data_IF_669220350539
#
_entry.id   IF_669220350539
#
_cell.length_a   1.000
_cell.length_b   1.000
_cell.length_c   1.000
_cell.angle_alpha   90.00
_cell.angle_beta   90.00
_cell.angle_gamma   90.00
#
_symmetry.space_group_name_H-M   'P 1'
#
loop_
_entity.id
_entity.type
_entity.pdbx_description
1 polymer ?
2 non-polymer ?
#
# COMPACT_ATOMS: atom_id res chain seq x y z
N UNK A 1 17.50 13.52 1.27
CA UNK A 1 16.85 12.78 2.40
C UNK A 1 16.44 11.39 1.95
N UNK A 2 17.11 10.37 2.49
CA UNK A 2 16.81 8.99 2.13
C UNK A 2 16.14 8.15 3.22
N UNK A 3 15.61 8.79 4.26
CA UNK A 3 14.97 8.05 5.34
C UNK A 3 13.62 7.53 4.93
N UNK A 4 13.29 6.33 5.40
CA UNK A 4 12.02 5.71 5.04
C UNK A 4 11.40 4.83 6.13
N UNK A 5 10.08 4.75 6.11
CA UNK A 5 9.32 3.91 7.02
C UNK A 5 8.68 2.91 6.07
N UNK A 6 8.76 1.63 6.40
CA UNK A 6 8.21 0.64 5.50
C UNK A 6 7.32 -0.45 6.09
N UNK A 7 6.46 -0.97 5.22
CA UNK A 7 5.52 -2.04 5.54
C UNK A 7 5.63 -3.03 4.39
N UNK A 8 6.24 -4.18 4.63
CA UNK A 8 6.42 -5.16 3.58
C UNK A 8 5.54 -6.39 3.62
N UNK A 9 5.26 -6.90 2.43
CA UNK A 9 4.46 -8.09 2.28
C UNK A 9 3.13 -8.11 3.02
N UNK A 10 2.40 -7.01 2.98
CA UNK A 10 1.10 -6.99 3.63
C UNK A 10 0.21 -7.82 2.71
N UNK A 11 -0.58 -8.71 3.28
CA UNK A 11 -1.41 -9.58 2.47
C UNK A 11 -2.87 -9.51 2.88
N UNK A 12 -3.72 -9.27 1.89
CA UNK A 12 -5.14 -9.16 2.13
C UNK A 12 -5.89 -10.02 1.14
N UNK A 13 -6.99 -10.62 1.57
CA UNK A 13 -7.79 -11.41 0.66
C UNK A 13 -8.88 -10.48 0.15
N UNK A 14 -8.79 -10.10 -1.12
CA UNK A 14 -9.77 -9.20 -1.69
C UNK A 14 -10.51 -9.73 -2.91
N UNK A 15 -11.41 -8.91 -3.45
CA UNK A 15 -12.18 -9.30 -4.62
C UNK A 15 -12.08 -8.37 -5.80
N UNK A 16 -11.02 -7.58 -5.84
CA UNK A 16 -10.79 -6.65 -6.93
C UNK A 16 -10.40 -7.46 -8.18
N UNK A 17 -10.51 -6.84 -9.36
CA UNK A 17 -10.19 -7.52 -10.61
C UNK A 17 -11.19 -7.14 -11.68
N UNK A 18 -10.73 -6.99 -12.92
CA UNK A 18 -11.61 -6.61 -14.03
C UNK A 18 -12.51 -7.75 -14.54
N UNK A 19 -12.26 -8.96 -14.04
CA UNK A 19 -13.01 -10.16 -14.42
C UNK A 19 -14.05 -10.54 -13.37
N UNK A 20 -15.28 -10.77 -13.83
CA UNK A 20 -16.40 -11.12 -12.96
C UNK A 20 -16.08 -12.27 -12.03
N UNK A 21 -15.41 -13.29 -12.56
CA UNK A 21 -15.03 -14.46 -11.77
C UNK A 21 -14.09 -14.06 -10.65
N UNK A 22 -13.21 -13.11 -10.93
CA UNK A 22 -12.27 -12.63 -9.92
C UNK A 22 -13.04 -12.06 -8.72
N UNK A 23 -13.95 -11.14 -9.01
CA UNK A 23 -14.77 -10.51 -7.99
C UNK A 23 -15.60 -11.52 -7.23
N UNK A 24 -15.88 -12.64 -7.89
CA UNK A 24 -16.67 -13.69 -7.28
C UNK A 24 -15.84 -14.52 -6.31
N UNK A 25 -14.72 -15.03 -6.80
CA UNK A 25 -13.82 -15.87 -6.02
C UNK A 25 -12.86 -15.07 -5.10
N UNK A 26 -12.27 -14.00 -5.62
CA UNK A 26 -11.35 -13.21 -4.82
C UNK A 26 -9.98 -13.84 -4.81
N UNK A 27 -9.01 -13.17 -4.21
CA UNK A 27 -7.66 -13.71 -4.14
C UNK A 27 -6.84 -12.93 -3.12
N UNK A 28 -5.57 -13.29 -3.01
CA UNK A 28 -4.71 -12.60 -2.08
C UNK A 28 -3.92 -11.51 -2.80
N UNK A 29 -3.92 -10.34 -2.19
CA UNK A 29 -3.21 -9.20 -2.72
C UNK A 29 -2.08 -8.90 -1.76
N UNK A 30 -0.87 -8.82 -2.30
CA UNK A 30 0.34 -8.54 -1.52
C UNK A 30 0.68 -7.07 -1.68
N UNK A 31 0.91 -6.38 -0.57
CA UNK A 31 1.22 -4.95 -0.61
C UNK A 31 2.50 -4.51 0.11
N UNK A 32 3.23 -3.61 -0.54
CA UNK A 32 4.47 -3.05 -0.01
C UNK A 32 4.36 -1.53 0.01
N UNK A 33 4.41 -0.95 1.20
CA UNK A 33 4.31 0.50 1.32
C UNK A 33 5.57 1.16 1.89
N UNK A 34 6.12 2.09 1.12
CA UNK A 34 7.31 2.82 1.54
C UNK A 34 7.01 4.31 1.60
N UNK A 35 7.33 4.90 2.75
CA UNK A 35 7.09 6.31 3.00
C UNK A 35 8.37 7.07 3.24
N UNK A 36 8.57 8.16 2.50
CA UNK A 36 9.75 8.99 2.68
C UNK A 36 9.43 9.94 3.84
N UNK A 37 10.11 9.75 4.96
CA UNK A 37 9.88 10.57 6.13
C UNK A 37 11.23 10.83 6.77
N UNK A 38 11.45 12.08 7.14
CA UNK A 38 12.69 12.50 7.79
C UNK A 38 12.57 12.00 9.23
N UNK A 39 13.38 11.00 9.56
CA UNK A 39 13.36 10.37 10.89
C UNK A 39 14.43 10.81 11.88
N UNK A 40 14.94 12.03 11.73
CA UNK A 40 15.99 12.50 12.62
C UNK A 40 15.51 13.00 13.98
N UNK A 41 14.38 13.70 14.00
CA UNK A 41 13.81 14.22 15.23
C UNK A 41 13.43 13.06 16.15
N UNK A 42 12.77 12.05 15.58
CA UNK A 42 12.35 10.86 16.31
C UNK A 42 13.60 10.10 16.74
N UNK A 43 14.61 10.13 15.87
CA UNK A 43 15.86 9.47 16.18
C UNK A 43 16.51 10.17 17.35
N UNK A 44 16.27 11.46 17.47
CA UNK A 44 16.84 12.23 18.56
C UNK A 44 15.98 12.11 19.82
N UNK A 45 14.70 12.41 19.68
CA UNK A 45 13.79 12.39 20.82
C UNK A 45 13.35 11.03 21.34
N UNK A 46 13.10 10.10 20.43
CA UNK A 46 12.63 8.77 20.81
C UNK A 46 11.15 8.86 21.20
N UNK A 47 10.52 9.96 20.80
CA UNK A 47 9.10 10.21 21.07
C UNK A 47 8.29 9.77 19.84
N UNK A 48 7.40 8.80 20.04
CA UNK A 48 6.58 8.26 18.96
C UNK A 48 5.77 9.30 18.20
N UNK A 49 5.56 10.45 18.84
CA UNK A 49 4.81 11.56 18.27
C UNK A 49 5.62 12.37 17.25
N UNK A 50 6.88 11.99 17.07
CA UNK A 50 7.76 12.68 16.14
C UNK A 50 8.00 11.86 14.86
N UNK A 51 7.13 10.89 14.61
CA UNK A 51 7.25 10.04 13.45
C UNK A 51 5.89 9.48 13.12
N UNK A 52 5.84 8.68 12.05
CA UNK A 52 4.59 8.07 11.63
C UNK A 52 4.53 6.64 12.15
N UNK A 53 3.41 6.34 12.83
CA UNK A 53 3.02 5.09 13.44
C UNK A 53 2.70 4.05 12.35
N UNK A 54 3.64 3.06 12.18
CA UNK A 54 3.42 2.01 11.16
C UNK A 54 2.02 1.38 11.38
N UNK A 55 1.65 1.16 12.62
CA UNK A 55 0.35 0.55 12.90
C UNK A 55 -0.84 1.24 12.23
N UNK A 56 -0.91 2.56 12.34
CA UNK A 56 -1.97 3.35 11.75
C UNK A 56 -1.92 3.27 10.23
N UNK A 57 -0.73 3.06 9.67
CA UNK A 57 -0.58 2.97 8.22
C UNK A 57 -1.11 1.64 7.69
N UNK A 58 -0.91 0.58 8.46
CA UNK A 58 -1.40 -0.74 8.09
C UNK A 58 -2.93 -0.75 8.14
N UNK A 59 -3.50 0.01 9.08
CA UNK A 59 -4.95 0.08 9.21
C UNK A 59 -5.53 0.78 7.99
N UNK A 60 -4.85 1.82 7.51
CA UNK A 60 -5.32 2.56 6.34
C UNK A 60 -5.34 1.68 5.07
N UNK A 61 -4.22 1.01 4.81
CA UNK A 61 -4.06 0.09 3.68
C UNK A 61 -5.11 -1.03 3.71
N UNK A 62 -5.30 -1.59 4.90
CA UNK A 62 -6.22 -2.68 5.19
C UNK A 62 -7.66 -2.35 4.85
N UNK A 63 -8.06 -1.16 5.26
CA UNK A 63 -9.40 -0.63 5.04
C UNK A 63 -9.68 -0.49 3.55
N UNK A 64 -8.65 -0.14 2.79
CA UNK A 64 -8.81 0.01 1.35
C UNK A 64 -8.72 -1.32 0.64
N UNK A 65 -7.84 -2.19 1.13
CA UNK A 65 -7.62 -3.50 0.53
C UNK A 65 -8.71 -4.50 0.84
N UNK A 66 -9.32 -4.35 2.00
CA UNK A 66 -10.36 -5.28 2.40
C UNK A 66 -11.77 -4.74 2.23
N UNK A 67 -11.87 -3.59 1.56
CA UNK A 67 -13.16 -2.98 1.32
C UNK A 67 -13.71 -3.25 -0.08
N UNK A 68 -14.51 -2.31 -0.57
CA UNK A 68 -15.13 -2.39 -1.89
C UNK A 68 -14.22 -2.86 -3.02
N UNK A 69 -14.69 -3.86 -3.76
CA UNK A 69 -13.93 -4.41 -4.88
C UNK A 69 -13.91 -3.42 -6.06
N UNK A 70 -12.72 -3.18 -6.59
CA UNK A 70 -12.56 -2.28 -7.72
C UNK A 70 -11.99 -3.09 -8.86
N UNK A 71 -11.79 -2.46 -10.00
CA UNK A 71 -11.27 -3.17 -11.14
C UNK A 71 -9.76 -3.29 -11.12
N UNK A 72 -9.10 -2.14 -11.11
CA UNK A 72 -7.65 -2.13 -11.17
C UNK A 72 -6.85 -2.08 -9.88
N UNK A 73 -5.58 -2.46 -10.01
CA UNK A 73 -4.66 -2.44 -8.91
C UNK A 73 -4.20 -0.99 -8.79
N UNK A 74 -4.20 -0.31 -9.94
CA UNK A 74 -3.80 1.10 -10.07
C UNK A 74 -4.71 2.00 -9.24
N UNK A 75 -5.97 1.59 -9.17
CA UNK A 75 -6.98 2.32 -8.43
C UNK A 75 -6.81 2.13 -6.93
N UNK A 76 -6.47 0.91 -6.56
CA UNK A 76 -6.26 0.55 -5.17
C UNK A 76 -5.03 1.24 -4.59
N UNK A 77 -3.95 1.30 -5.37
CA UNK A 77 -2.72 1.92 -4.92
C UNK A 77 -2.86 3.45 -4.88
N UNK A 78 -3.69 3.99 -5.78
CA UNK A 78 -3.93 5.43 -5.89
C UNK A 78 -4.70 5.94 -4.69
N UNK A 79 -5.62 5.11 -4.22
CA UNK A 79 -6.44 5.40 -3.05
C UNK A 79 -5.63 5.33 -1.75
N UNK A 80 -4.70 4.38 -1.70
CA UNK A 80 -3.86 4.19 -0.52
C UNK A 80 -2.84 5.31 -0.43
N UNK A 81 -2.15 5.56 -1.53
CA UNK A 81 -1.14 6.61 -1.56
C UNK A 81 -1.80 7.93 -1.16
N UNK A 82 -2.99 8.16 -1.71
CA UNK A 82 -3.76 9.37 -1.44
C UNK A 82 -4.26 9.44 0.01
N UNK A 83 -4.59 8.29 0.58
CA UNK A 83 -5.09 8.20 1.94
C UNK A 83 -4.02 8.48 3.00
N UNK A 84 -2.81 8.00 2.71
CA UNK A 84 -1.66 8.16 3.58
C UNK A 84 -1.06 9.56 3.48
N UNK A 85 -0.93 10.04 2.25
CA UNK A 85 -0.38 11.37 2.01
C UNK A 85 -1.28 12.40 2.67
N UNK A 86 -2.58 12.18 2.53
CA UNK A 86 -3.60 13.07 3.08
C UNK A 86 -3.58 13.23 4.60
N UNK A 87 -3.44 12.12 5.31
CA UNK A 87 -3.45 12.17 6.76
C UNK A 87 -2.12 12.47 7.43
N UNK A 88 -1.02 12.28 6.71
CA UNK A 88 0.28 12.55 7.29
C UNK A 88 1.15 13.55 6.52
N UNK A 89 1.36 14.71 7.14
CA UNK A 89 2.15 15.80 6.56
C UNK A 89 3.65 15.49 6.58
N UNK A 90 4.04 14.54 7.43
CA UNK A 90 5.44 14.16 7.56
C UNK A 90 5.87 13.23 6.44
N UNK A 91 4.89 12.66 5.75
CA UNK A 91 5.18 11.77 4.64
C UNK A 91 5.39 12.64 3.42
N UNK A 92 6.64 12.76 2.98
CA UNK A 92 6.98 13.59 1.84
C UNK A 92 6.55 12.95 0.53
N UNK A 93 6.51 11.62 0.51
CA UNK A 93 6.13 10.88 -0.69
C UNK A 93 5.79 9.43 -0.34
N UNK A 94 4.79 8.87 -1.03
CA UNK A 94 4.37 7.48 -0.78
C UNK A 94 4.52 6.53 -1.97
N UNK A 95 5.15 5.39 -1.72
CA UNK A 95 5.35 4.37 -2.75
C UNK A 95 4.52 3.13 -2.44
N UNK A 96 3.61 2.78 -3.33
CA UNK A 96 2.75 1.62 -3.14
C UNK A 96 2.89 0.55 -4.22
N UNK A 97 3.25 -0.65 -3.79
CA UNK A 97 3.43 -1.78 -4.70
C UNK A 97 2.37 -2.84 -4.42
N UNK A 98 1.59 -3.16 -5.45
CA UNK A 98 0.56 -4.18 -5.27
C UNK A 98 0.82 -5.30 -6.24
N UNK A 99 0.78 -6.51 -5.72
CA UNK A 99 1.07 -7.69 -6.51
C UNK A 99 -0.02 -8.75 -6.45
N UNK A 100 -0.33 -9.33 -7.60
CA UNK A 100 -1.30 -10.39 -7.70
C UNK A 100 -0.40 -11.59 -8.00
N UNK A 101 -0.05 -12.35 -6.98
CA UNK A 101 0.82 -13.46 -7.24
C UNK A 101 0.07 -14.56 -7.98
N UNK A 102 -1.25 -14.55 -7.89
CA UNK A 102 -2.02 -15.59 -8.57
C UNK A 102 -3.21 -15.10 -9.39
N UNK A 103 -2.92 -14.35 -10.46
CA UNK A 103 -4.00 -13.84 -11.30
C UNK A 103 -4.55 -14.93 -12.22
N UNK A 104 -5.65 -14.64 -12.95
CA UNK A 104 -6.24 -15.63 -13.85
C UNK A 104 -5.45 -15.68 -15.14
N UNK A 105 -4.13 -15.79 -15.01
CA UNK A 105 -3.23 -15.87 -16.15
C UNK A 105 -2.66 -17.28 -16.23
N UNK A 106 -2.99 -18.02 -17.31
CA UNK A 106 -2.49 -19.38 -17.49
C UNK A 106 -0.97 -19.37 -17.70
N UNK A 107 -0.23 -19.75 -16.67
CA UNK A 107 1.21 -19.78 -16.80
C UNK A 107 1.97 -19.93 -15.49
N UNK A 108 3.29 -19.89 -15.62
CA UNK A 108 4.19 -20.02 -14.50
C UNK A 108 4.98 -18.72 -14.35
N UNK A 109 4.76 -18.05 -13.21
CA UNK A 109 5.39 -16.77 -12.84
C UNK A 109 5.30 -16.62 -11.34
N UNK A 110 5.98 -15.62 -10.81
CA UNK A 110 5.97 -15.36 -9.37
C UNK A 110 4.88 -14.33 -9.03
N UNK A 111 4.51 -13.54 -10.02
CA UNK A 111 3.49 -12.53 -9.81
C UNK A 111 3.49 -11.40 -10.82
N UNK A 112 2.42 -10.61 -10.78
CA UNK A 112 2.26 -9.47 -11.66
C UNK A 112 1.70 -8.32 -10.83
N UNK A 113 1.96 -7.10 -11.27
CA UNK A 113 1.44 -5.99 -10.52
C UNK A 113 1.91 -4.64 -10.97
N UNK A 114 1.65 -3.68 -10.10
CA UNK A 114 2.02 -2.31 -10.35
C UNK A 114 2.57 -1.68 -9.08
N UNK A 115 3.31 -0.61 -9.29
CA UNK A 115 3.90 0.13 -8.20
C UNK A 115 3.88 1.58 -8.59
N UNK A 116 3.34 2.42 -7.72
CA UNK A 116 3.28 3.84 -7.99
C UNK A 116 4.03 4.58 -6.91
N UNK A 117 4.44 5.80 -7.22
CA UNK A 117 5.15 6.65 -6.28
C UNK A 117 4.43 7.99 -6.37
N UNK A 118 3.97 8.50 -5.23
CA UNK A 118 3.26 9.77 -5.20
C UNK A 118 3.87 10.69 -4.17
N UNK A 119 4.17 11.91 -4.59
CA UNK A 119 4.71 12.87 -3.66
C UNK A 119 3.52 13.52 -2.96
N UNK A 120 3.73 13.94 -1.72
CA UNK A 120 2.68 14.56 -0.92
C UNK A 120 2.68 16.08 -1.13
N UNK A 121 1.58 16.61 -1.66
CA UNK A 121 1.48 18.04 -1.92
C UNK A 121 0.99 18.89 -0.73
X LIG B 1 -2.85 -3.05 -15.24
X LIG B 1 -3.73 -4.05 -15.00
X LIG B 1 -4.26 -4.19 -13.71
X LIG B 1 -5.12 -5.14 -13.41
X LIG B 1 -5.61 -5.25 -12.14
X LIG B 1 -5.55 -6.10 -14.46
X LIG B 1 -6.37 -7.13 -14.49
X LIG B 1 -6.37 -7.67 -15.84
X LIG B 1 -5.46 -6.84 -16.60
X LIG B 1 -4.97 -5.91 -15.81
X LIG B 1 -4.07 -4.86 -15.99
X LIG B 1 -7.11 -8.78 -16.31
X LIG B 1 -8.51 -8.74 -16.30
X LIG B 1 -9.25 -9.84 -16.76
X LIG B 1 -8.58 -10.97 -17.23
X LIG B 1 -7.18 -11.01 -17.24
X LIG B 1 -6.45 -9.92 -16.78
X LIG B 1 -6.48 -12.22 -17.75
X LIG B 1 -7.11 -13.24 -17.98
X LIG B 1 -5.16 -12.18 -17.95
X LIG B 1 -4.47 -13.35 -18.51
X LIG B 1 -5.13 -13.74 -19.81
X LIG B 1 -5.66 -15.03 -19.96
X LIG B 1 -6.28 -15.40 -21.16
X LIG B 1 -6.93 -17.00 -21.35
X LIG B 1 -6.37 -14.48 -22.21
X LIG B 1 -5.84 -13.19 -22.06
X LIG B 1 -5.95 -12.05 -23.37
X LIG B 1 -5.22 -12.82 -20.86
#
# INVERSE_FOLDING_TARGET
MQDTIFLKGMRFYGYHGALSAENEIGQIFKVDVTLKVDLSEAGRTDNVIDTVHYGEVFEEVKSIMEGKAVNLLEHLAERIANRINSQYNRVMETKVRITKENPPIPGHYDGVGIEIVRENK
45P N1 C2 N3 C4 O5 C6 N7 N8 N9 C10 N11 C12 C13 C14 C15 C16 C17 C18 O19 N20 C21 C22 C23 C24 CL1 C26 C27 CL2 C29
#
